data_IF_875430107620
#
_entry.id   IF_875430107620
#
_cell.length_a   1.000
_cell.length_b   1.000
_cell.length_c   1.000
_cell.angle_alpha   90.00
_cell.angle_beta   90.00
_cell.angle_gamma   90.00
#
_symmetry.space_group_name_H-M   'P 1'
#
loop_
_entity.id
_entity.type
_entity.pdbx_description
1 polymer ?
#
# COMPACT_ATOMS: atom_id res chain seq x y z
N UNK A 1 32.94 7.65 16.44
CA UNK A 1 32.82 6.36 15.34
C UNK A 1 31.31 5.75 14.94
N UNK A 2 31.10 5.42 16.04
CA UNK A 2 28.76 5.17 15.88
C UNK A 2 28.47 6.11 14.81
N UNK A 3 28.43 7.19 15.29
CA UNK A 3 27.22 8.57 14.66
C UNK A 3 27.48 8.46 13.95
N UNK A 4 28.75 8.22 13.09
CA UNK A 4 29.39 8.63 11.83
C UNK A 4 29.17 7.88 11.09
N UNK A 5 29.22 6.64 10.96
CA UNK A 5 28.60 5.43 10.35
C UNK A 5 27.20 5.21 10.08
N UNK A 6 26.03 5.92 11.23
CA UNK A 6 25.02 6.39 11.27
C UNK A 6 24.15 7.40 10.18
N UNK A 7 24.60 8.51 10.19
CA UNK A 7 24.95 9.27 9.50
C UNK A 7 25.38 9.26 7.66
N UNK A 8 26.48 8.42 7.74
CA UNK A 8 27.07 7.69 6.26
C UNK A 8 25.66 7.09 5.64
N UNK A 9 25.55 6.08 6.31
CA UNK A 9 24.37 5.25 6.02
C UNK A 9 22.87 6.46 5.45
N UNK A 10 22.70 6.88 6.71
CA UNK A 10 21.38 8.04 6.02
C UNK A 10 21.33 8.36 4.87
N UNK A 11 22.67 9.14 4.71
CA UNK A 11 23.20 9.74 3.52
C UNK A 11 22.95 8.66 2.58
N UNK A 12 23.67 7.72 2.58
CA UNK A 12 23.86 6.57 1.34
C UNK A 12 21.68 6.20 0.91
N UNK A 13 21.27 6.08 1.85
CA UNK A 13 19.99 5.60 1.52
C UNK A 13 19.15 6.92 0.93
N UNK A 14 19.36 7.98 1.65
CA UNK A 14 18.71 9.42 1.04
C UNK A 14 19.26 9.43 -0.53
N UNK A 15 20.36 9.19 -0.43
CA UNK A 15 21.07 9.31 -1.77
C UNK A 15 20.19 8.76 -3.16
N UNK A 16 20.29 7.31 -2.97
CA UNK A 16 19.58 5.97 -3.37
C UNK A 16 18.42 6.18 -3.35
N UNK A 17 17.33 6.89 -2.50
CA UNK A 17 16.25 7.27 -2.81
C UNK A 17 15.90 8.83 -3.58
N UNK A 18 16.87 9.23 -3.60
CA UNK A 18 16.91 10.80 -4.62
C UNK A 18 17.13 11.14 -5.88
N UNK A 19 17.61 9.27 -6.04
CA UNK A 19 18.67 9.40 -7.68
C UNK A 19 17.47 8.27 -8.57
N UNK A 20 16.45 7.39 -7.43
CA UNK A 20 15.74 6.87 -7.97
C UNK A 20 14.31 7.91 -9.05
N UNK A 21 15.12 8.23 -10.23
CA UNK A 21 14.30 8.76 -11.17
C UNK A 21 12.72 7.51 -10.96
N UNK A 22 11.91 7.45 -10.12
CA UNK A 22 11.50 6.02 -10.38
C UNK A 22 10.08 6.69 -11.07
N UNK A 23 9.69 6.39 -12.65
CA UNK A 23 8.56 6.44 -13.13
C UNK A 23 7.09 5.80 -12.25
N UNK A 24 5.89 6.56 -11.57
CA UNK A 24 5.37 6.03 -10.79
C UNK A 24 4.44 5.00 -11.47
N UNK A 25 4.62 3.24 -11.50
CA UNK A 25 4.34 2.36 -11.95
C UNK A 25 2.83 2.00 -11.27
N UNK A 26 1.75 2.97 -11.54
CA UNK A 26 0.37 2.54 -11.06
C UNK A 26 0.39 0.88 -12.01
N UNK A 27 0.63 0.51 -13.18
CA UNK A 27 0.19 -0.56 -13.63
C UNK A 27 -0.03 -1.29 -12.75
N UNK A 28 1.52 -1.59 -11.99
CA UNK A 28 1.75 -2.40 -11.26
C UNK A 28 1.30 -2.65 -10.12
N UNK A 29 0.78 -1.63 -9.29
CA UNK A 29 -0.42 -1.48 -8.32
C UNK A 29 -1.61 -2.22 -8.91
N UNK A 30 -2.56 -1.60 -9.93
CA UNK A 30 -3.10 -1.83 -10.40
C UNK A 30 -3.42 -3.19 -11.10
N UNK A 31 -2.75 -4.37 -11.28
CA UNK A 31 -2.16 -5.57 -10.77
C UNK A 31 -1.98 -6.68 -10.05
N UNK A 32 -2.25 -5.85 -8.91
CA UNK A 32 -2.26 -6.50 -7.86
C UNK A 32 -3.59 -6.67 -6.99
N UNK A 33 -4.22 -7.43 -7.75
CA UNK A 33 -5.18 -8.32 -7.22
C UNK A 33 -5.59 -9.62 -6.06
N UNK A 34 -6.81 -9.78 -5.31
CA UNK A 34 -6.78 -10.54 -4.39
C UNK A 34 -6.89 -12.01 -4.89
N UNK A 35 -6.27 -12.85 -4.83
CA UNK A 35 -6.10 -14.62 -4.81
C UNK A 35 -7.50 -14.72 -4.44
N UNK A 36 -8.22 -15.85 -4.89
CA UNK A 36 -9.76 -16.21 -4.24
C UNK A 36 -9.27 -16.88 -3.18
N UNK A 37 -8.60 -17.27 -2.69
CA UNK A 37 -8.08 -17.82 -1.61
C UNK A 37 -7.49 -17.15 -0.46
N UNK A 38 -6.75 -15.99 -0.86
CA UNK A 38 -5.66 -15.23 0.29
C UNK A 38 -6.83 -14.46 0.77
N UNK A 39 -5.82 -14.60 1.57
CA UNK A 39 -6.51 -13.97 2.99
C UNK A 39 -6.99 -12.58 2.86
N UNK A 40 -7.45 -11.67 3.04
CA UNK A 40 -7.76 -9.79 3.14
C UNK A 40 -6.16 -9.40 3.12
N UNK A 41 -5.80 -9.28 4.85
CA UNK A 41 -4.69 -9.51 5.11
C UNK A 41 -3.38 -8.83 4.75
N UNK A 42 -3.53 -10.51 3.98
CA UNK A 42 -2.38 -10.75 3.11
C UNK A 42 -2.55 -10.26 1.77
N UNK A 43 -3.19 -9.77 1.13
CA UNK A 43 -3.32 -9.33 -0.23
C UNK A 43 -2.97 -7.32 0.00
N UNK A 44 -3.89 -7.06 1.45
CA UNK A 44 -3.23 -5.76 2.03
C UNK A 44 -1.79 -5.65 1.97
N UNK A 45 -1.33 -6.28 2.69
CA UNK A 45 0.09 -6.04 2.78
C UNK A 45 0.83 -6.59 1.27
N UNK A 46 0.62 -7.33 0.69
CA UNK A 46 1.01 -6.97 -0.46
C UNK A 46 0.86 -5.94 -1.72
N UNK A 47 -0.27 -5.21 -1.06
CA UNK A 47 -0.33 -3.89 -1.46
C UNK A 47 -0.08 -3.17 -1.26
N UNK A 48 0.46 -2.69 0.23
CA UNK A 48 1.32 -2.06 0.50
C UNK A 48 2.64 -2.33 -0.04
N UNK A 49 2.86 -3.23 -0.22
CA UNK A 49 4.62 -3.00 -0.63
C UNK A 49 4.38 -3.07 -1.98
N UNK A 50 3.46 -3.15 -3.32
CA UNK A 50 3.14 -2.58 -4.42
C UNK A 50 3.40 -0.76 -4.43
N UNK A 51 2.67 -0.35 -3.42
CA UNK A 51 2.43 1.42 -3.55
C UNK A 51 4.56 1.25 -2.74
N UNK A 52 5.02 1.13 -2.24
CA UNK A 52 6.51 1.54 -1.57
C UNK A 52 7.33 0.89 -2.86
N UNK A 53 6.93 -0.29 -3.26
CA UNK A 53 8.26 -0.57 -4.60
C UNK A 53 8.01 0.60 -5.60
N UNK A 54 6.63 0.97 -6.16
CA UNK A 54 6.29 1.05 -7.63
C UNK A 54 6.14 2.13 -7.83
N UNK A 55 5.84 3.23 -6.52
CA UNK A 55 4.95 4.81 -6.71
C UNK A 55 5.76 5.23 -5.67
N UNK A 56 6.54 4.88 -4.90
CA UNK A 56 7.65 5.70 -3.66
C UNK A 56 6.73 6.56 -3.00
N UNK A 57 5.27 5.94 -2.79
CA UNK A 57 4.19 6.89 -1.75
C UNK A 57 3.97 6.01 -0.57
N UNK A 58 3.92 6.28 0.50
CA UNK A 58 3.67 5.86 1.42
C UNK A 58 1.83 5.43 1.51
N UNK A 59 1.53 3.97 1.47
CA UNK A 59 0.45 3.78 1.55
C UNK A 59 -0.34 3.77 3.10
N UNK A 60 0.52 4.43 4.31
CA UNK A 60 0.28 4.84 5.47
C UNK A 60 -0.16 5.73 5.77
N UNK A 61 0.37 6.75 5.33
CA UNK A 61 0.16 8.33 4.81
C UNK A 61 -0.93 8.65 4.63
N UNK A 62 -1.70 9.76 5.47
CA UNK A 62 -3.10 10.08 5.83
C UNK A 62 -3.71 10.63 4.25
N UNK A 63 -3.08 11.17 3.70
CA UNK A 63 -3.32 11.60 2.45
C UNK A 63 -3.47 10.37 1.38
N UNK A 64 -2.94 9.51 1.38
CA UNK A 64 -2.52 8.47 0.67
C UNK A 64 -3.46 7.48 0.59
N UNK A 65 -4.53 7.46 2.44
CA UNK A 65 -5.01 6.35 2.98
C UNK A 65 -6.25 5.38 2.44
N UNK A 66 -7.07 7.36 1.93
CA UNK A 66 -8.33 7.00 0.67
C UNK A 66 -7.97 5.86 -0.48
N UNK A 67 -6.95 6.46 -1.30
CA UNK A 67 -6.84 6.17 -2.18
C UNK A 67 -6.30 4.16 -2.33
N UNK A 68 -5.51 3.97 -1.13
CA UNK A 68 -5.11 2.23 -0.69
C UNK A 68 -6.82 1.99 -0.55
N UNK A 69 -7.42 2.46 0.61
CA UNK A 69 -8.38 1.96 0.51
C UNK A 69 -9.43 1.77 -0.78
N UNK A 70 -9.85 2.70 -1.85
CA UNK A 70 -10.58 2.66 -2.57
C UNK A 70 -9.62 1.64 -3.73
N UNK A 71 -8.75 0.95 -3.83
CA UNK A 71 -7.82 -0.15 -4.74
C UNK A 71 -8.01 -1.06 -3.99
N UNK A 72 -7.65 -1.30 -2.77
CA UNK A 72 -8.38 -2.49 -2.13
C UNK A 72 -9.67 -3.17 -1.92
N UNK A 73 -10.53 -2.42 -1.95
CA UNK A 73 -12.19 -2.67 -2.15
C UNK A 73 -12.09 -3.18 -3.74
N UNK A 74 -11.61 -2.38 -4.86
CA UNK A 74 -11.92 -2.48 -6.47
C UNK A 74 -11.57 -3.99 -6.72
N UNK A 75 -10.03 -4.11 -5.96
CA UNK A 75 -9.43 -5.45 -6.35
C UNK A 75 -9.30 -6.86 -5.06
N UNK A 76 -10.13 -6.52 -4.31
CA UNK A 76 -10.46 -7.73 -3.74
C UNK A 76 -11.75 -8.89 -4.36
N UNK A 77 -11.65 -10.18 -3.73
CA UNK A 77 -12.38 -11.15 -4.46
C UNK A 77 -13.61 -10.94 -4.02
N UNK A 78 -14.55 -10.82 -5.27
CA UNK A 78 -15.97 -10.56 -5.91
C UNK A 78 -16.94 -10.64 -4.12
N UNK A 79 -16.61 -11.72 -3.62
CA UNK A 79 -17.10 -12.06 -2.24
C UNK A 79 -17.19 -11.15 -0.79
N UNK A 80 -15.53 -10.74 -0.58
CA UNK A 80 -15.27 -9.60 0.32
C UNK A 80 -15.43 -8.30 -0.30
N UNK A 81 -15.60 -7.81 -1.87
CA UNK A 81 -15.91 -7.00 -2.17
C UNK A 81 -17.37 -6.99 -1.48
N UNK A 82 -18.34 -7.51 -2.28
CA UNK A 82 -19.76 -7.78 -1.52
C UNK A 82 -19.58 -6.95 -0.07
N UNK A 83 -18.66 -7.57 0.92
CA UNK A 83 -18.89 -7.49 2.22
C UNK A 83 -18.61 -6.57 2.57
N UNK A 84 -17.56 -5.77 1.85
CA UNK A 84 -16.82 -4.13 2.44
C UNK A 84 -18.08 -3.49 1.97
N UNK A 85 -18.07 -3.10 0.66
CA UNK A 85 -19.25 -2.32 0.00
C UNK A 85 -20.75 -2.24 1.21
N UNK A 86 -21.16 -3.55 1.72
CA UNK A 86 -22.42 -3.27 3.22
C UNK A 86 -21.23 -2.92 4.09
N UNK A 87 -20.12 -2.68 4.88
CA UNK A 87 -20.12 -2.90 5.82
C UNK A 87 -19.47 -1.03 6.08
N UNK A 88 -19.32 -1.18 4.53
CA UNK A 88 -18.62 0.40 4.17
C UNK A 88 -20.32 1.49 4.16
N UNK A 89 -21.31 1.14 3.15
CA UNK A 89 -22.23 1.75 3.54
C UNK A 89 -23.79 1.88 4.64
N UNK A 90 -22.46 0.82 5.87
CA UNK A 90 -23.73 0.59 7.34
C UNK A 90 -22.41 1.38 8.32
N UNK A 91 -21.38 1.91 8.48
CA UNK A 91 -20.07 2.24 9.32
C UNK A 91 -19.62 2.88 9.09
N UNK A 92 -19.01 3.52 7.63
CA UNK A 92 -18.06 4.40 7.34
C UNK A 92 -16.52 4.16 8.00
N UNK A 93 -16.27 2.34 8.72
CA UNK A 93 -15.42 2.14 8.88
C UNK A 93 -13.73 2.21 8.09
N UNK A 94 -12.79 2.21 9.10
CA UNK A 94 -10.95 2.28 8.50
C UNK A 94 -10.78 1.36 7.70
N UNK A 95 -9.64 1.31 7.28
CA UNK A 95 -8.81 0.17 6.42
C UNK A 95 -8.99 -0.34 7.17
N UNK A 96 -8.03 -0.04 8.23
CA UNK A 96 -7.19 -1.08 9.44
C UNK A 96 -8.18 -2.12 10.17
N UNK A 97 -9.78 -1.56 9.73
CA UNK A 97 -11.01 -2.36 10.71
C UNK A 97 -11.53 -3.46 9.64
N UNK A 98 -11.28 -3.27 8.32
CA UNK A 98 -11.56 -4.07 7.49
C UNK A 98 -10.80 -5.56 7.01
N UNK A 99 -9.56 -5.57 7.67
CA UNK A 99 -8.38 -6.23 7.43
C UNK A 99 -8.17 -7.10 8.34
#
# INVERSE_FOLDING_TARGET
>A
MRELKKIFFDYILTGIKQGREQTLDWSKVHNTVQGKEEHPSDFYERLCKAFCIYTNIDPKAADTQSTVRLIFISQSAPDIKKRLQRLEGAEGKSLEELV
#
